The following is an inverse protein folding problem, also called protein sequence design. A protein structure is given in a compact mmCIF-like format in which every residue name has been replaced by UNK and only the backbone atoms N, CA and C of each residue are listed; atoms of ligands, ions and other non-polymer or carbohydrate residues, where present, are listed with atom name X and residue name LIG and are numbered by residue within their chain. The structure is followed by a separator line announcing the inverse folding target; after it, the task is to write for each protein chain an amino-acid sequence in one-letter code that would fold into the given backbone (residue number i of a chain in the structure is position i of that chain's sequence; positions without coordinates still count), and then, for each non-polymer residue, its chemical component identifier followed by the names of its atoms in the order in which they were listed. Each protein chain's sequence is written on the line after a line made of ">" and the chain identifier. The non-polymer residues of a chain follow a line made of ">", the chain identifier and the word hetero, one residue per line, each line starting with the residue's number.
data_IF_192952299848
#
_entry.id   IF_192952299848
#
_cell.length_a   1.000
_cell.length_b   1.000
_cell.length_c   1.000
_cell.angle_alpha   90.00
_cell.angle_beta   90.00
_cell.angle_gamma   90.00
#
_symmetry.space_group_name_H-M   'P 1'
#
loop_
_entity.id
_entity.type
_entity.pdbx_description
1 polymer ?
#
# COMPACT_ATOMS: atom_id res chain seq x y z
N UNK A 1 -16.82 -5.59 -23.71
CA UNK A 1 -15.71 -6.40 -23.00
C UNK A 1 -16.14 -6.37 -21.14
N UNK A 2 -16.10 -7.41 -21.22
CA UNK A 2 -16.54 -7.88 -19.48
C UNK A 2 -15.40 -7.18 -18.63
N UNK A 3 -15.52 -6.33 -17.30
CA UNK A 3 -14.38 -5.56 -17.13
C UNK A 3 -13.68 -6.56 -16.23
N UNK A 4 -14.59 -7.66 -15.76
CA UNK A 4 -14.77 -8.58 -14.58
C UNK A 4 -13.48 -9.39 -14.82
N UNK A 5 -13.56 -9.84 -16.24
CA UNK A 5 -12.29 -10.89 -16.81
C UNK A 5 -11.19 -9.98 -17.49
N UNK A 6 -10.67 -8.96 -16.82
CA UNK A 6 -9.39 -8.28 -17.04
C UNK A 6 -8.59 -8.57 -15.91
N UNK A 7 -7.40 -9.85 -16.67
CA UNK A 7 -6.39 -9.82 -15.75
C UNK A 7 -5.57 -9.34 -15.34
N UNK A 8 -4.71 -8.41 -14.51
CA UNK A 8 -4.18 -7.72 -14.38
C UNK A 8 -2.77 -8.70 -13.45
N UNK A 9 -1.75 -8.15 -13.71
CA UNK A 9 -0.33 -8.49 -13.15
C UNK A 9 -0.72 -7.85 -11.50
N UNK A 10 -0.58 -8.61 -10.66
CA UNK A 10 -0.28 -7.93 -8.79
C UNK A 10 1.42 -8.17 -8.85
N UNK A 11 2.13 -8.57 -9.56
CA UNK A 11 3.49 -7.87 -9.14
C UNK A 11 3.93 -7.58 -10.88
N UNK A 12 4.70 -6.55 -10.78
CA UNK A 12 5.62 -6.24 -12.34
C UNK A 12 6.84 -5.52 -11.65
N UNK A 13 7.85 -5.45 -12.54
CA UNK A 13 9.27 -5.17 -12.26
C UNK A 13 9.58 -3.98 -13.56
N UNK A 14 10.39 -3.37 -12.89
CA UNK A 14 10.67 -2.19 -14.14
C UNK A 14 12.85 -2.09 -13.97
N UNK A 15 13.17 -1.51 -14.55
CA UNK A 15 14.76 -2.03 -14.24
C UNK A 15 15.49 -1.19 -13.03
N UNK A 16 14.34 -0.38 -12.16
CA UNK A 16 14.28 0.69 -11.04
C UNK A 16 13.40 0.12 -9.66
N UNK A 17 12.29 -0.02 -10.58
CA UNK A 17 11.08 -0.41 -9.37
C UNK A 17 10.52 -1.65 -9.52
N UNK A 18 10.43 -2.30 -8.24
CA UNK A 18 9.09 -3.57 -8.17
C UNK A 18 7.59 -2.69 -7.48
N UNK A 19 6.55 -3.08 -8.64
CA UNK A 19 5.01 -2.82 -8.17
C UNK A 19 4.47 -3.95 -7.50
N UNK A 20 3.58 -4.07 -6.80
CA UNK A 20 3.32 -4.75 -6.00
C UNK A 20 2.21 -4.70 -5.47
N UNK A 21 1.05 -5.20 -5.65
CA UNK A 21 0.08 -5.94 -4.23
C UNK A 21 0.80 -6.10 -2.53
N UNK A 22 0.75 -4.99 -1.69
CA UNK A 22 0.39 -5.68 -0.44
C UNK A 22 0.76 -6.87 -0.32
N UNK A 23 1.23 -7.16 1.09
CA UNK A 23 1.09 -8.30 1.51
C UNK A 23 1.06 -8.24 3.00
N UNK A 24 0.75 -9.43 3.95
CA UNK A 24 0.94 -9.50 5.17
C UNK A 24 2.73 -9.28 5.28
N UNK A 25 3.05 -8.38 6.59
CA UNK A 25 4.56 -8.26 7.12
C UNK A 25 4.96 -7.06 6.16
N UNK A 26 4.17 -6.20 5.17
CA UNK A 26 4.61 -5.08 4.70
C UNK A 26 4.44 -3.90 5.82
N UNK A 27 3.44 -3.86 6.89
CA UNK A 27 3.19 -2.76 7.58
C UNK A 27 4.04 -2.07 8.27
N UNK A 28 5.75 -2.32 8.78
CA UNK A 28 6.42 -1.68 9.01
C UNK A 28 7.19 -0.43 7.98
N UNK A 29 7.49 -1.14 6.89
CA UNK A 29 8.00 -0.26 5.69
C UNK A 29 6.84 0.47 5.30
N UNK A 30 5.68 0.05 5.36
CA UNK A 30 4.46 1.52 5.12
C UNK A 30 4.13 2.43 6.01
N UNK A 31 4.49 1.90 7.13
CA UNK A 31 4.29 2.84 8.25
C UNK A 31 5.31 3.94 8.19
N UNK A 32 7.31 3.33 8.08
CA UNK A 32 8.36 4.31 7.61
C UNK A 32 7.85 5.10 6.67
N UNK A 33 7.35 4.86 5.44
CA UNK A 33 7.37 5.73 4.24
C UNK A 33 6.33 6.82 4.59
N UNK A 34 4.94 6.39 5.16
CA UNK A 34 3.92 7.41 5.81
C UNK A 34 4.64 8.65 6.97
N UNK A 35 5.61 8.40 7.43
CA UNK A 35 5.92 9.31 8.71
C UNK A 35 7.08 10.10 7.61
N UNK A 36 7.72 9.38 6.93
CA UNK A 36 8.75 10.23 6.44
C UNK A 36 7.81 11.22 5.45
N UNK A 37 6.71 10.75 4.80
CA UNK A 37 5.67 11.90 3.86
C UNK A 37 4.21 12.83 4.76
N UNK A 38 4.38 12.25 6.05
CA UNK A 38 3.01 13.17 6.64
C UNK A 38 3.10 14.64 6.21
N UNK A 39 3.95 15.50 6.70
CA UNK A 39 3.75 16.35 6.21
C UNK A 39 3.44 17.24 5.30
N UNK A 40 3.96 16.30 4.14
CA UNK A 40 3.42 16.66 2.55
C UNK A 40 2.24 16.49 2.49
N UNK A 41 1.79 15.35 3.25
CA UNK A 41 0.59 14.77 2.30
C UNK A 41 -0.77 15.08 3.32
N UNK A 42 -0.50 15.06 4.25
CA UNK A 42 -1.65 15.88 4.97
C UNK A 42 -2.48 16.75 4.58
N UNK A 43 -2.52 17.63 3.58
CA UNK A 43 -3.02 18.83 3.17
C UNK A 43 -3.48 18.18 1.82
N UNK A 44 -3.18 17.05 1.45
CA UNK A 44 -3.94 16.50 0.20
C UNK A 44 -4.97 14.93 0.93
N UNK A 45 -4.34 14.52 2.06
CA UNK A 45 -5.14 12.76 1.75
C UNK A 45 -5.29 12.85 3.66
N UNK A 46 -6.83 12.61 4.00
CA UNK A 46 -6.61 11.82 5.58
C UNK A 46 -5.74 10.77 5.51
N UNK A 47 -4.76 10.76 6.57
CA UNK A 47 -4.13 9.31 7.36
C UNK A 47 -4.42 9.02 8.03
N UNK A 48 -5.01 7.43 8.28
CA UNK A 48 -5.55 6.78 9.67
C UNK A 48 -4.35 5.92 10.34
N UNK A 49 -3.56 6.13 9.62
CA UNK A 49 -1.84 4.78 10.10
C UNK A 49 -1.51 5.81 11.27
N UNK A 50 -1.74 5.76 12.68
CA UNK A 50 -1.02 6.34 13.11
C UNK A 50 0.18 5.29 13.91
N UNK A 51 0.11 4.10 13.87
CA UNK A 51 1.15 3.03 14.69
C UNK A 51 1.65 1.91 13.28
N UNK A 52 2.23 1.35 13.50
CA UNK A 52 3.20 0.16 12.22
C UNK A 52 1.79 -1.30 13.07
N UNK A 53 1.06 -1.22 14.15
CA UNK A 53 -0.18 -1.98 13.71
C UNK A 53 -1.07 -1.28 12.93
N UNK A 54 -1.34 -0.13 12.81
CA UNK A 54 -2.62 0.21 12.32
C UNK A 54 -2.10 0.08 10.99
N UNK A 55 -0.89 0.43 10.83
CA UNK A 55 -0.32 -0.01 9.03
C UNK A 55 -0.44 -1.21 8.66
N UNK A 56 -0.03 -1.99 9.69
CA UNK A 56 -0.26 -3.72 8.94
C UNK A 56 -1.96 -3.84 8.98
N UNK A 57 -2.37 -3.51 9.86
CA UNK A 57 -4.27 -3.98 9.73
C UNK A 57 -4.65 -3.53 8.17
N UNK A 58 -4.11 -1.93 7.74
CA UNK A 58 -4.10 -1.50 6.32
C UNK A 58 -3.86 -2.44 5.23
N UNK A 59 -2.21 -2.82 5.69
CA UNK A 59 -1.81 -3.74 4.40
C UNK A 59 -2.58 -4.69 4.53
N UNK A 60 -3.64 -5.59 5.53
CA UNK A 60 -3.91 -6.84 5.34
C UNK A 60 -4.96 -6.79 4.85
N UNK A 61 -5.85 -5.47 5.37
CA UNK A 61 -7.24 -5.24 4.29
C UNK A 61 -6.94 -5.40 2.67
N UNK A 62 -6.06 -4.14 2.69
CA UNK A 62 -5.44 -4.02 1.43
C UNK A 62 -5.34 -5.47 0.40
N UNK A 63 -4.62 -6.42 1.09
CA UNK A 63 -4.38 -7.29 0.63
C UNK A 63 -5.25 -8.16 0.07
N UNK A 64 -6.41 -7.68 0.53
CA UNK A 64 -7.48 -8.53 -0.30
C UNK A 64 -8.16 -9.88 1.33
N UNK A 65 -9.09 -10.09 1.00
CA UNK A 65 -10.30 -10.21 0.78
C UNK A 65 -9.73 -11.32 -0.71
#
# INVERSE_FOLDING_TARGET
>A
MKPLLLDFPTLFQTERLQVRKPFPGDGAEVYEAIQASLEDLVPWIPINAETEESAEEIVREAHGQ
#
